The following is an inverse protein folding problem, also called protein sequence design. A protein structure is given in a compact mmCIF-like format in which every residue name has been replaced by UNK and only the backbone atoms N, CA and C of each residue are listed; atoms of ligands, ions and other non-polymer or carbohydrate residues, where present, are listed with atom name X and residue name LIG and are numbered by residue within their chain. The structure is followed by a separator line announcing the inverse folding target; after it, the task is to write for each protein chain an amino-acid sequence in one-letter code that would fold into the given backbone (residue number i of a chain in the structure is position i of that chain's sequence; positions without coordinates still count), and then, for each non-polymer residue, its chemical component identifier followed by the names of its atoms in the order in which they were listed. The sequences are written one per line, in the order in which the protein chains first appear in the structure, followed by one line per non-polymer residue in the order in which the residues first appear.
data_IF_364085166219
#
_entry.id   IF_364085166219
#
_cell.length_a   1.000
_cell.length_b   1.000
_cell.length_c   1.000
_cell.angle_alpha   90.00
_cell.angle_beta   90.00
_cell.angle_gamma   90.00
#
_symmetry.space_group_name_H-M   'P 1'
#
loop_
_entity.id
_entity.type
_entity.pdbx_description
1 polymer ?
#
# COMPACT_ATOMS: atom_id res chain seq x y z
N UNK A 1 -2.91 48.60 30.80
CA UNK A 1 -3.17 47.49 30.52
C UNK A 1 -3.27 46.38 31.83
N UNK A 2 -4.64 46.19 32.06
CA UNK A 2 -4.86 44.97 33.07
C UNK A 2 -5.25 43.56 32.93
N UNK A 3 -4.34 43.44 33.17
CA UNK A 3 -3.90 41.52 33.01
C UNK A 3 -5.21 40.83 33.74
N UNK A 4 -6.00 39.93 32.61
CA UNK A 4 -7.20 38.94 33.91
C UNK A 4 -6.31 37.89 34.15
N UNK A 5 -7.03 37.63 35.16
CA UNK A 5 -6.67 36.36 36.26
C UNK A 5 -7.39 35.06 35.44
N UNK A 6 -6.34 33.84 35.16
CA UNK A 6 -6.96 32.56 34.78
C UNK A 6 -8.17 32.43 35.61
N UNK A 7 -9.07 31.62 34.42
CA UNK A 7 -10.58 31.13 35.77
C UNK A 7 -10.46 29.88 34.91
N UNK A 8 -10.10 29.12 37.11
CA UNK A 8 -10.16 28.08 37.21
C UNK A 8 -11.62 26.25 37.03
N UNK A 9 -11.10 26.19 36.16
CA UNK A 9 -12.50 25.26 35.54
C UNK A 9 -12.67 24.10 36.61
N UNK A 10 -13.78 24.30 37.28
CA UNK A 10 -14.06 23.36 37.85
C UNK A 10 -15.17 22.21 37.59
N UNK A 11 -14.43 20.93 37.38
CA UNK A 11 -14.35 19.83 36.49
C UNK A 11 -16.30 18.95 37.97
N UNK A 12 -17.49 19.22 37.31
CA UNK A 12 -18.16 18.50 38.26
C UNK A 12 -18.29 17.08 37.88
N UNK A 13 -17.52 16.54 39.09
CA UNK A 13 -17.29 14.86 39.52
C UNK A 13 -18.65 14.20 39.64
N UNK A 14 -20.13 14.88 39.48
CA UNK A 14 -21.13 13.72 39.65
C UNK A 14 -21.58 13.43 38.07
N UNK A 15 -21.45 14.50 37.50
CA UNK A 15 -21.41 13.95 35.38
C UNK A 15 -20.44 13.12 35.45
N UNK A 16 -18.80 12.98 35.59
CA UNK A 16 -18.86 11.81 35.75
C UNK A 16 -19.09 10.33 36.06
N UNK A 17 -19.32 10.26 37.37
CA UNK A 17 -19.59 8.70 37.96
C UNK A 17 -21.19 8.55 36.91
N UNK A 18 -21.91 9.14 36.79
CA UNK A 18 -23.01 8.84 35.58
C UNK A 18 -22.76 8.17 34.50
N UNK A 19 -21.41 9.16 33.92
CA UNK A 19 -20.95 8.58 32.29
C UNK A 19 -20.45 7.17 32.93
N UNK A 20 -19.77 6.85 33.84
CA UNK A 20 -18.97 6.15 34.55
C UNK A 20 -19.71 4.19 34.27
N UNK A 21 -20.95 4.69 35.45
CA UNK A 21 -22.04 3.66 35.81
C UNK A 21 -22.99 3.42 34.71
N UNK A 22 -23.14 4.33 33.78
CA UNK A 22 -23.80 3.94 32.66
C UNK A 22 -22.89 3.56 31.06
N UNK A 23 -21.45 3.12 31.20
CA UNK A 23 -20.56 2.47 30.59
C UNK A 23 -20.34 0.96 31.29
N UNK A 24 -20.47 1.06 32.65
CA UNK A 24 -20.34 -0.23 33.42
C UNK A 24 -21.83 -0.88 32.88
N UNK A 25 -22.88 -0.39 33.06
CA UNK A 25 -24.16 -1.25 32.66
C UNK A 25 -24.20 -1.49 31.16
N UNK A 26 -23.41 -1.13 30.46
CA UNK A 26 -23.78 -1.00 28.97
C UNK A 26 -22.48 -2.28 29.07
N UNK A 27 -21.38 -2.42 29.76
CA UNK A 27 -20.51 -3.46 29.46
C UNK A 27 -20.79 -4.70 30.15
N UNK A 28 -21.76 -5.00 31.17
CA UNK A 28 -22.35 -6.14 31.98
C UNK A 28 -23.70 -6.50 30.80
N UNK A 29 -24.35 -5.64 30.15
CA UNK A 29 -25.62 -6.13 29.05
C UNK A 29 -24.74 -6.96 28.17
N UNK A 30 -23.07 -6.63 27.39
CA UNK A 30 -22.77 -7.28 26.47
C UNK A 30 -22.02 -8.34 27.02
N UNK A 31 -21.63 -8.56 28.22
CA UNK A 31 -20.91 -9.73 29.03
C UNK A 31 -22.31 -10.40 29.12
N UNK A 32 -23.40 -10.59 29.58
CA UNK A 32 -24.30 -11.88 29.36
C UNK A 32 -25.02 -12.17 28.34
N UNK A 33 -24.93 -11.59 27.00
CA UNK A 33 -25.26 -12.14 25.92
C UNK A 33 -23.83 -12.92 25.22
N UNK A 34 -22.87 -12.70 25.69
CA UNK A 34 -21.81 -13.55 25.03
C UNK A 34 -21.41 -15.05 25.49
N UNK A 35 -22.51 -15.12 26.66
CA UNK A 35 -22.59 -16.44 27.27
C UNK A 35 -23.28 -17.05 26.99
N UNK A 36 -24.09 -17.45 26.10
CA UNK A 36 -25.21 -18.34 25.34
C UNK A 36 -25.31 -18.25 23.77
N UNK A 37 -23.95 -18.13 22.93
CA UNK A 37 -24.07 -18.47 21.88
C UNK A 37 -22.74 -19.80 21.65
N UNK A 38 -23.26 -21.07 21.13
CA UNK A 38 -23.10 -22.40 20.68
C UNK A 38 -21.85 -22.83 19.87
N UNK A 39 -20.28 -22.80 20.50
CA UNK A 39 -19.18 -23.44 20.05
C UNK A 39 -19.62 -23.12 18.30
N UNK A 40 -19.08 -21.87 18.13
CA UNK A 40 -19.15 -21.24 16.19
C UNK A 40 -17.45 -21.14 16.19
N UNK A 41 -16.47 -21.64 16.78
CA UNK A 41 -15.15 -21.43 16.34
C UNK A 41 -14.42 -21.85 15.70
N UNK A 42 -14.72 -22.59 14.85
CA UNK A 42 -14.04 -23.89 13.99
C UNK A 42 -14.43 -22.97 12.60
N UNK A 43 -15.35 -22.28 11.97
CA UNK A 43 -15.75 -22.24 10.49
C UNK A 43 -15.14 -21.54 9.67
N UNK A 44 -14.67 -20.35 10.35
CA UNK A 44 -13.69 -19.24 9.61
C UNK A 44 -12.22 -19.49 9.08
N UNK A 45 -11.80 -20.40 9.94
CA UNK A 45 -10.10 -21.02 9.69
C UNK A 45 -9.86 -21.94 8.69
N UNK A 46 -11.24 -22.81 8.36
CA UNK A 46 -11.29 -23.90 7.47
C UNK A 46 -11.60 -23.14 5.86
N UNK A 47 -12.25 -22.16 5.57
CA UNK A 47 -12.19 -21.00 4.63
C UNK A 47 -10.73 -20.82 3.92
N UNK A 48 -9.40 -20.91 4.76
CA UNK A 48 -8.54 -20.65 3.65
C UNK A 48 -7.60 -21.57 3.22
N UNK A 49 -8.02 -23.07 4.01
CA UNK A 49 -7.46 -24.46 3.78
C UNK A 49 -7.64 -24.30 2.26
N UNK A 50 -8.59 -23.81 1.50
CA UNK A 50 -8.61 -24.17 0.46
C UNK A 50 -8.05 -23.48 -0.73
N UNK A 51 -7.03 -22.63 -0.21
CA UNK A 51 -5.50 -22.61 -1.46
C UNK A 51 -4.56 -22.13 -0.42
N UNK A 52 -3.83 -23.24 0.44
CA UNK A 52 -2.81 -23.86 0.62
C UNK A 52 -1.62 -23.13 -0.02
N UNK A 53 -1.82 -23.35 -1.47
CA UNK A 53 -0.78 -22.99 -2.13
C UNK A 53 -0.29 -21.32 -2.86
N UNK A 54 0.56 -20.73 -1.48
CA UNK A 54 0.82 -19.61 -1.54
C UNK A 54 1.29 -18.92 -2.89
N UNK A 55 1.46 -19.90 -3.86
CA UNK A 55 1.96 -19.38 -4.84
C UNK A 55 0.41 -18.89 -6.28
N UNK A 56 -0.14 -19.71 -6.05
CA UNK A 56 -2.27 -19.63 -6.71
C UNK A 56 -2.48 -18.26 -5.82
N UNK A 57 -2.28 -18.25 -4.47
CA UNK A 57 -3.06 -16.91 -3.50
C UNK A 57 -1.96 -15.92 -4.30
N UNK A 58 -0.58 -15.86 -4.68
CA UNK A 58 -0.13 -14.87 -5.06
C UNK A 58 -0.52 -14.40 -6.31
N UNK A 59 -0.81 -15.51 -7.67
CA UNK A 59 -1.23 -15.09 -9.01
C UNK A 59 -2.49 -14.38 -9.15
N UNK A 60 -3.45 -14.71 -7.73
CA UNK A 60 -4.65 -14.70 -8.05
C UNK A 60 -4.83 -13.24 -6.99
N UNK A 61 -3.75 -12.77 -7.02
CA UNK A 61 -3.77 -11.02 -6.51
C UNK A 61 -4.28 -10.63 -4.86
N UNK A 62 -4.32 -11.86 -3.88
CA UNK A 62 -4.59 -12.01 -2.70
C UNK A 62 -3.00 -12.03 -1.94
N UNK A 63 -2.59 -10.45 -2.02
CA UNK A 63 -1.86 -10.28 -1.79
C UNK A 63 -1.94 -9.62 -0.48
N UNK A 64 -0.92 -9.35 0.59
CA UNK A 64 -0.58 -8.44 1.82
C UNK A 64 -0.56 -6.79 1.10
N UNK A 65 -0.78 -6.27 2.01
CA UNK A 65 -0.42 -4.63 1.44
C UNK A 65 1.34 -4.37 1.00
N UNK A 66 1.91 -5.00 2.32
CA UNK A 66 3.73 -4.91 2.19
C UNK A 66 3.58 -6.02 0.83
N UNK A 67 3.29 -7.06 0.57
CA UNK A 67 3.46 -7.81 -0.75
C UNK A 67 3.16 -7.37 -1.48
N UNK A 68 1.99 -6.38 -2.05
CA UNK A 68 1.72 -5.39 -2.99
C UNK A 68 2.79 -4.40 -3.48
N UNK A 69 3.24 -3.86 -2.11
CA UNK A 69 4.30 -3.00 -2.15
C UNK A 69 5.82 -3.38 -2.73
N UNK A 70 6.19 -4.09 -2.17
CA UNK A 70 7.37 -4.57 -2.87
C UNK A 70 7.15 -5.33 -4.10
N UNK A 71 6.01 -6.02 -4.75
CA UNK A 71 5.80 -6.69 -5.54
C UNK A 71 5.88 -5.37 -6.82
N UNK A 72 5.22 -4.02 -6.22
CA UNK A 72 4.89 -3.39 -7.72
C UNK A 72 6.33 -2.58 -7.81
N UNK A 73 7.27 -2.42 -6.77
CA UNK A 73 8.40 -1.79 -6.71
C UNK A 73 9.50 -2.79 -7.61
N UNK A 74 9.53 -3.90 -7.32
CA UNK A 74 10.81 -4.77 -7.63
C UNK A 74 10.22 -4.76 -8.74
N UNK A 75 9.24 -5.07 -9.13
CA UNK A 75 8.57 -5.36 -10.71
C UNK A 75 8.73 -4.46 -11.66
N UNK A 76 8.55 -3.25 -11.07
CA UNK A 76 9.00 -2.05 -11.58
C UNK A 76 10.39 -1.42 -12.21
N UNK A 77 10.79 -1.85 -10.93
CA UNK A 77 12.84 -1.57 -11.18
C UNK A 77 13.08 -2.45 -11.85
N UNK A 78 12.64 -3.96 -11.67
CA UNK A 78 13.31 -4.98 -12.42
C UNK A 78 13.04 -4.52 -14.01
N UNK A 79 11.93 -3.93 -14.01
CA UNK A 79 11.29 -3.70 -15.97
C UNK A 79 12.05 -3.00 -16.39
N UNK A 80 12.10 -1.56 -15.67
CA UNK A 80 12.57 -0.96 -16.18
C UNK A 80 14.38 -0.68 -15.86
N UNK A 81 14.88 -1.45 -15.63
CA UNK A 81 16.55 -1.94 -15.64
C UNK A 81 16.33 -2.68 -17.04
N UNK A 82 15.68 -3.25 -17.04
CA UNK A 82 15.89 -4.12 -18.78
C UNK A 82 15.77 -3.32 -19.79
N UNK A 83 14.75 -2.64 -19.52
CA UNK A 83 14.51 -1.00 -20.85
C UNK A 83 15.50 -0.47 -20.82
N UNK A 84 16.21 -0.13 -19.95
CA UNK A 84 17.34 1.06 -19.59
C UNK A 84 18.65 -0.13 -20.32
N UNK A 85 18.91 -1.39 -19.77
CA UNK A 85 19.73 -2.47 -20.73
C UNK A 85 19.52 -2.20 -22.07
N UNK A 86 18.20 -2.23 -22.81
CA UNK A 86 17.87 -2.09 -24.36
C UNK A 86 18.24 -0.88 -24.76
N UNK A 87 18.19 0.84 -23.83
CA UNK A 87 18.52 1.64 -24.70
C UNK A 87 19.85 1.87 -24.38
N UNK A 88 20.77 1.53 -23.38
CA UNK A 88 22.42 1.52 -23.28
C UNK A 88 22.61 0.91 -24.19
N UNK A 89 22.11 -0.49 -24.66
CA UNK A 89 22.58 -1.43 -25.92
C UNK A 89 22.74 -0.45 -27.21
N UNK A 90 21.52 -0.08 -27.28
CA UNK A 90 21.09 1.02 -28.87
C UNK A 90 22.34 1.70 -29.04
N UNK A 91 22.60 2.86 -27.93
CA UNK A 91 23.64 3.77 -27.92
C UNK A 91 25.01 3.25 -27.91
N UNK A 92 24.98 2.22 -27.64
CA UNK A 92 26.84 1.55 -27.68
C UNK A 92 27.08 1.61 -28.57
N UNK A 93 26.30 1.20 -29.39
CA UNK A 93 26.15 0.40 -30.94
C UNK A 93 27.22 1.07 -31.89
N UNK A 94 27.33 2.13 -31.71
CA UNK A 94 27.88 3.27 -32.60
C UNK A 94 26.71 3.32 -34.08
N UNK A 95 25.47 3.22 -33.87
CA UNK A 95 24.47 2.98 -34.94
C UNK A 95 24.18 4.47 -35.74
N UNK A 96 24.17 4.88 -36.90
CA UNK A 96 23.85 5.96 -37.47
C UNK A 96 23.36 6.91 -36.79
N UNK A 97 22.62 6.37 -36.02
CA UNK A 97 21.16 7.29 -35.43
C UNK A 97 21.21 6.84 -33.94
N UNK A 98 21.15 7.61 -32.97
CA UNK A 98 21.02 7.37 -31.50
C UNK A 98 19.32 7.63 -31.49
N UNK A 99 19.03 6.80 -30.13
CA UNK A 99 18.00 6.70 -30.13
C UNK A 99 17.18 7.69 -29.76
N UNK A 100 16.17 8.76 -29.92
CA UNK A 100 15.38 10.11 -29.54
C UNK A 100 13.97 9.58 -29.10
N UNK A 101 13.48 9.87 -28.41
CA UNK A 101 11.71 9.73 -28.14
C UNK A 101 10.85 10.13 -28.90
N UNK A 102 11.93 11.94 -29.83
CA UNK A 102 11.01 12.48 -30.82
C UNK A 102 11.19 11.63 -32.04
N UNK A 103 11.63 10.54 -32.60
CA UNK A 103 11.71 10.06 -33.43
C UNK A 103 12.26 8.55 -33.95
N UNK A 104 11.99 7.89 -32.58
CA UNK A 104 11.64 6.71 -32.05
C UNK A 104 11.04 6.23 -31.57
N UNK A 105 9.94 5.38 -32.18
CA UNK A 105 9.38 4.43 -31.04
C UNK A 105 9.59 4.09 -29.93
N UNK A 106 9.05 3.65 -29.04
CA UNK A 106 9.52 2.80 -27.77
C UNK A 106 9.60 1.27 -27.98
N UNK A 107 9.14 1.01 -29.32
CA UNK A 107 9.31 -0.01 -30.10
C UNK A 107 10.69 -0.76 -31.03
N UNK A 108 11.09 0.55 -31.26
CA UNK A 108 12.10 0.40 -32.19
C UNK A 108 13.79 -0.09 -31.25
N UNK A 109 13.37 -0.39 -30.06
CA UNK A 109 14.55 -0.74 -28.89
C UNK A 109 14.02 -2.50 -29.31
N UNK A 110 13.24 -2.94 -29.41
CA UNK A 110 12.95 -4.20 -29.74
C UNK A 110 13.27 -4.94 -30.87
N UNK A 111 13.78 -3.81 -31.89
CA UNK A 111 13.65 -4.53 -33.28
C UNK A 111 15.35 -4.91 -33.54
N UNK A 112 15.55 -6.54 -34.58
CA UNK A 112 16.35 -6.80 -34.96
C UNK A 112 16.96 -6.41 -36.47
N UNK A 113 16.16 -5.36 -36.85
CA UNK A 113 16.73 -4.79 -38.21
C UNK A 113 17.53 -4.00 -37.84
N UNK A 114 18.52 -3.70 -39.25
CA UNK A 114 19.95 -3.50 -39.09
C UNK A 114 19.83 -1.66 -38.92
N UNK A 115 18.88 -1.05 -39.26
CA UNK A 115 18.99 0.25 -38.83
C UNK A 115 18.09 0.82 -37.33
N UNK A 116 17.81 -0.29 -36.57
CA UNK A 116 17.45 -0.06 -35.41
C UNK A 116 18.54 -0.91 -34.02
N UNK A 117 17.56 -1.97 -33.38
CA UNK A 117 18.93 -2.22 -32.52
C UNK A 117 18.53 -3.36 -32.54
N UNK A 118 19.91 -4.31 -33.33
CA UNK A 118 19.74 -5.37 -33.76
C UNK A 118 20.81 -6.68 -32.75
N UNK A 119 21.53 -5.50 -31.84
CA UNK A 119 22.17 -6.25 -30.69
C UNK A 119 21.80 -6.23 -29.40
N UNK A 120 20.82 -5.44 -29.54
CA UNK A 120 20.16 -5.01 -27.71
C UNK A 120 18.29 -5.93 -27.90
N UNK A 121 17.72 -6.22 -29.00
CA UNK A 121 16.57 -6.28 -29.12
C UNK A 121 15.66 -7.30 -27.96
N UNK A 122 16.58 -8.14 -28.01
CA UNK A 122 16.13 -9.60 -26.80
C UNK A 122 16.24 -8.94 -25.38
N UNK A 123 16.80 -7.54 -25.08
CA UNK A 123 16.38 -6.82 -23.90
C UNK A 123 14.83 -5.87 -23.75
N UNK A 124 14.65 -5.54 -24.66
CA UNK A 124 13.07 -5.23 -24.86
C UNK A 124 12.20 -6.61 -24.48
N UNK A 125 12.49 -7.46 -26.04
CA UNK A 125 11.88 -8.58 -25.70
C UNK A 125 11.36 -9.61 -24.29
N UNK A 126 12.44 -9.48 -23.48
CA UNK A 126 12.49 -10.13 -22.42
C UNK A 126 11.79 -9.15 -21.51
N UNK A 127 12.06 -7.93 -20.94
CA UNK A 127 11.26 -6.76 -20.77
C UNK A 127 9.68 -6.97 -20.85
N UNK A 128 9.25 -6.69 -22.30
CA UNK A 128 8.30 -7.31 -22.67
C UNK A 128 6.96 -8.29 -21.94
N UNK A 129 8.12 -9.79 -21.97
CA UNK A 129 7.36 -11.00 -21.67
C UNK A 129 7.24 -10.78 -19.96
N UNK A 130 8.18 -10.37 -19.38
CA UNK A 130 8.33 -9.86 -18.17
C UNK A 130 7.37 -9.19 -17.66
N UNK A 131 7.25 -8.05 -18.08
CA UNK A 131 5.81 -6.98 -17.52
C UNK A 131 4.75 -8.00 -17.40
N UNK A 132 4.09 -8.73 -18.29
CA UNK A 132 3.30 -9.91 -18.41
C UNK A 132 2.96 -10.86 -17.31
N UNK A 133 4.20 -11.26 -16.82
CA UNK A 133 3.75 -11.95 -15.57
C UNK A 133 3.87 -11.11 -14.31
N UNK A 134 4.39 -9.98 -14.18
CA UNK A 134 4.75 -8.80 -13.26
C UNK A 134 3.24 -8.10 -12.93
N UNK A 135 2.67 -8.11 -14.06
CA UNK A 135 1.22 -7.37 -13.92
C UNK A 135 0.15 -8.19 -14.04
N UNK A 136 -0.01 -9.38 -13.88
CA UNK A 136 -0.98 -10.13 -13.57
C UNK A 136 -1.09 -10.60 -12.16
N UNK A 137 -0.84 -10.76 -11.09
CA UNK A 137 -1.13 -10.18 -9.95
C UNK A 137 -1.55 -9.04 -9.68
N UNK A 138 -1.01 -7.94 -10.31
CA UNK A 138 -1.51 -6.51 -10.24
C UNK A 138 -2.62 -6.19 -10.28
N UNK A 139 -3.14 -6.58 -11.36
CA UNK A 139 -4.41 -7.02 -11.96
C UNK A 139 -5.52 -7.67 -11.39
N UNK A 140 -5.05 -9.05 -10.78
CA UNK A 140 -6.29 -9.59 -9.95
C UNK A 140 -6.11 -8.96 -8.90
N UNK A 141 -5.10 -8.67 -8.20
CA UNK A 141 -5.32 -7.41 -6.97
C UNK A 141 -5.90 -6.43 -6.96
N UNK A 142 -6.22 -5.40 -8.35
CA UNK A 142 -6.63 -4.61 -8.43
C UNK A 142 -8.74 -4.90 -8.49
N UNK A 143 -9.05 -6.19 -9.51
CA UNK A 143 -10.20 -6.96 -9.49
C UNK A 143 -10.14 -7.59 -8.48
N UNK A 144 -10.20 -7.99 -6.97
CA UNK A 144 -10.09 -8.10 -5.96
C UNK A 144 -10.81 -7.14 -5.08
N UNK A 145 -10.11 -5.53 -5.31
CA UNK A 145 -10.61 -4.31 -4.56
C UNK A 145 -11.92 -4.19 -5.08
N UNK A 146 -11.53 -3.93 -6.52
CA UNK A 146 -13.36 -2.85 -7.21
C UNK A 146 -14.34 -4.04 -7.17
N UNK A 147 -14.25 -5.33 -7.11
CA UNK A 147 -15.66 -6.33 -7.36
C UNK A 147 -16.40 -6.06 -6.24
N UNK A 148 -15.86 -5.43 -5.18
CA UNK A 148 -17.05 -4.99 -3.94
C UNK A 148 -17.61 -3.55 -3.95
N UNK A 149 -17.32 -2.87 -5.05
CA UNK A 149 -17.54 -1.42 -5.50
C UNK A 149 -19.03 -2.20 -6.42
N UNK A 150 -18.61 -2.58 -7.99
CA UNK A 150 -19.11 -3.28 -8.50
C UNK A 150 -18.70 -4.17 -9.38
N UNK A 151 -19.22 -5.48 -9.38
CA UNK A 151 -18.99 -6.48 -9.89
C UNK A 151 -18.58 -6.68 -11.35
N UNK A 152 -19.80 -6.29 -11.59
CA UNK A 152 -19.58 -6.48 -13.54
C UNK A 152 -19.33 -5.31 -14.25
N UNK A 153 -19.07 -4.21 -13.35
CA UNK A 153 -17.95 -3.29 -14.19
C UNK A 153 -16.61 -3.67 -13.82
N UNK A 154 -16.27 -4.06 -12.86
CA UNK A 154 -15.03 -5.01 -12.23
C UNK A 154 -14.52 -5.91 -13.35
N UNK A 155 -15.81 -6.86 -13.46
CA UNK A 155 -15.06 -7.87 -14.47
C UNK A 155 -14.72 -7.30 -15.86
N UNK A 156 -15.58 -6.52 -16.22
CA UNK A 156 -14.92 -5.44 -17.61
C UNK A 156 -14.12 -5.18 -17.80
N UNK A 157 -13.29 -4.23 -16.90
CA UNK A 157 -12.43 -3.60 -16.28
C UNK A 157 -10.89 -5.01 -16.40
N UNK A 158 -11.50 -6.36 -15.80
CA UNK A 158 -10.84 -7.84 -16.08
C UNK A 158 -10.32 -7.77 -16.75
N UNK A 159 -11.27 -7.88 -17.69
CA UNK A 159 -11.51 -8.76 -19.32
C UNK A 159 -10.37 -7.77 -19.74
N UNK A 160 -10.97 -6.55 -20.25
CA UNK A 160 -9.91 -4.92 -20.93
C UNK A 160 -8.25 -5.30 -20.99
N UNK A 161 -8.20 -5.43 -19.37
CA UNK A 161 -6.85 -5.55 -18.64
C UNK A 161 -6.30 -6.38 -19.22
N UNK A 162 -7.02 -8.01 -18.95
CA UNK A 162 -6.20 -9.20 -19.20
C UNK A 162 -6.11 -9.36 -20.51
N UNK A 163 -6.63 -8.44 -21.49
CA UNK A 163 -6.77 -8.81 -22.88
C UNK A 163 -5.60 -7.71 -23.27
N UNK A 164 -5.26 -6.51 -22.77
CA UNK A 164 -4.37 -5.70 -22.92
C UNK A 164 -2.82 -6.11 -22.73
N UNK A 165 -2.77 -7.25 -21.72
CA UNK A 165 -1.61 -7.28 -21.10
C UNK A 165 -1.26 -8.38 -21.92
N UNK A 166 -2.09 -9.52 -21.89
CA UNK A 166 -1.54 -11.10 -23.20
C UNK A 166 -1.61 -9.99 -24.40
N UNK A 167 -1.97 -9.17 -25.20
CA UNK A 167 -1.32 -8.49 -26.00
C UNK A 167 0.25 -7.84 -26.01
N UNK A 168 0.14 -7.31 -25.19
CA UNK A 168 1.33 -7.00 -24.74
C UNK A 168 2.50 -7.76 -24.06
N UNK A 169 2.07 -8.95 -24.24
CA UNK A 169 3.37 -10.34 -24.63
C UNK A 169 3.58 -10.51 -25.58
N UNK A 170 2.07 -10.76 -26.74
CA UNK A 170 2.64 -10.83 -27.78
C UNK A 170 3.45 -9.94 -28.75
N UNK A 171 3.48 -8.82 -28.06
CA UNK A 171 4.58 -7.21 -28.91
C UNK A 171 5.78 -8.08 -28.58
N UNK A 172 5.81 -8.50 -27.13
CA UNK A 172 7.27 -9.18 -26.88
C UNK A 172 7.85 -10.07 -27.78
N UNK A 173 6.74 -11.16 -28.14
CA UNK A 173 7.06 -12.21 -28.45
C UNK A 173 6.96 -12.01 -30.45
N UNK A 174 6.37 -10.99 -30.75
CA UNK A 174 6.63 -10.04 -32.29
C UNK A 174 7.02 -9.31 -32.36
N UNK A 175 8.27 -8.84 -32.10
CA UNK A 175 9.40 -7.55 -32.26
C UNK A 175 8.72 -6.70 -33.68
N UNK A 176 8.91 -5.24 -33.58
CA UNK A 176 8.63 -4.51 -34.63
C UNK A 176 10.28 -4.92 -36.09
N UNK A 177 9.72 -5.69 -36.84
CA UNK A 177 10.93 -6.20 -37.75
C UNK A 177 10.79 -6.44 -39.07
N UNK A 178 10.87 -6.05 -39.99
CA UNK A 178 10.95 -6.26 -41.82
C UNK A 178 10.85 -7.47 -41.95
N UNK A 179 11.42 -8.47 -41.75
CA UNK A 179 11.51 -9.22 -41.80
C UNK A 179 10.40 -10.44 -42.02
N UNK A 180 10.30 -11.24 -42.78
CA UNK A 180 8.82 -11.99 -43.05
C UNK A 180 8.67 -13.23 -42.04
N UNK A 181 7.55 -13.34 -41.92
CA UNK A 181 6.81 -14.62 -40.84
C UNK A 181 6.12 -16.14 -42.07
N UNK A 182 5.69 -15.82 -42.59
CA UNK A 182 5.45 -16.66 -43.55
C UNK A 182 4.29 -16.05 -44.75
N UNK A 183 4.97 -16.41 -45.79
CA UNK A 183 4.09 -16.00 -46.87
C UNK A 183 4.76 -14.01 -47.45
N UNK A 184 3.85 -13.30 -47.57
CA UNK A 184 3.65 -12.33 -47.45
C UNK A 184 3.64 -11.51 -46.10
N UNK A 185 3.48 -12.21 -45.17
CA UNK A 185 3.34 -11.43 -43.50
C UNK A 185 4.84 -11.31 -43.05
N UNK A 186 4.48 -10.09 -42.30
CA UNK A 186 6.07 -9.42 -41.72
C UNK A 186 5.92 -9.52 -40.17
N UNK A 187 6.88 -9.62 -39.62
CA UNK A 187 6.73 -9.44 -38.06
C UNK A 187 6.26 -8.10 -37.61
N UNK A 188 6.59 -7.00 -38.66
CA UNK A 188 5.52 -5.76 -38.15
C UNK A 188 4.05 -5.94 -38.16
N UNK A 189 3.79 -6.70 -38.88
CA UNK A 189 2.44 -6.30 -39.36
C UNK A 189 1.46 -7.12 -38.50
N UNK A 190 2.42 -8.04 -37.42
CA UNK A 190 1.97 -8.62 -36.30
C UNK A 190 1.95 -7.60 -34.91
N UNK A 191 2.93 -7.43 -35.13
CA UNK A 191 3.51 -6.36 -33.95
C UNK A 191 2.50 -5.06 -34.10
N UNK A 192 2.36 -4.37 -34.69
CA UNK A 192 1.20 -3.69 -35.15
C UNK A 192 0.10 -3.71 -34.55
N UNK A 193 -0.36 -4.84 -34.93
CA UNK A 193 -1.62 -5.41 -34.82
C UNK A 193 -2.08 -5.49 -33.25
N UNK A 194 -1.18 -6.27 -32.59
CA UNK A 194 -1.25 -6.55 -31.14
C UNK A 194 -0.74 -4.89 -30.13
N UNK A 195 0.15 -4.30 -31.00
CA UNK A 195 0.30 -3.10 -30.09
C UNK A 195 -0.93 -1.79 -30.07
N UNK A 196 -1.61 -1.94 -31.05
CA UNK A 196 -3.07 -1.48 -30.88
C UNK A 196 -4.42 -2.44 -30.08
N UNK A 197 -4.23 -3.36 -30.30
CA UNK A 197 -4.95 -4.12 -29.37
C UNK A 197 -4.67 -3.43 -28.26
N UNK A 198 -3.16 -3.80 -27.65
CA UNK A 198 -2.75 -3.68 -26.11
C UNK A 198 -3.41 -2.07 -25.93
N UNK A 199 -2.81 -1.02 -26.70
CA UNK A 199 -3.52 0.38 -26.45
C UNK A 199 -4.99 0.52 -26.26
N UNK A 200 -5.24 0.28 -27.10
CA UNK A 200 -7.23 -0.08 -27.17
C UNK A 200 -7.64 -0.48 -25.84
N UNK A 201 -7.54 -1.68 -25.37
CA UNK A 201 -7.59 -2.73 -24.23
C UNK A 201 -7.31 -1.94 -23.44
N UNK A 202 -6.22 -0.93 -23.10
CA UNK A 202 -5.78 -0.86 -21.59
C UNK A 202 -6.48 0.73 -21.58
N UNK A 203 -6.93 1.25 -22.64
CA UNK A 203 -7.56 2.92 -22.59
C UNK A 203 -9.01 2.67 -22.52
N UNK A 204 -9.66 1.25 -22.33
CA UNK A 204 -10.94 1.22 -22.08
C UNK A 204 -11.14 0.47 -20.33
N UNK A 205 -9.95 -0.05 -20.41
CA UNK A 205 -9.77 -0.73 -19.34
C UNK A 205 -9.43 0.52 -17.96
N UNK A 206 -8.76 1.25 -18.10
CA UNK A 206 -7.98 2.11 -17.22
C UNK A 206 -9.29 3.16 -16.64
N UNK A 207 -10.35 3.82 -17.77
CA UNK A 207 -10.76 4.77 -17.23
C UNK A 207 -11.66 4.12 -16.37
N UNK A 208 -12.34 2.68 -16.62
CA UNK A 208 -13.46 2.22 -16.02
C UNK A 208 -13.01 1.28 -14.80
N UNK A 209 -11.60 1.42 -14.44
CA UNK A 209 -11.29 1.58 -13.10
C UNK A 209 -11.66 2.89 -12.07
N UNK A 210 -10.89 4.15 -13.29
CA UNK A 210 -11.16 5.40 -12.06
C UNK A 210 -12.56 5.72 -12.13
N UNK A 211 -13.98 5.29 -12.92
CA UNK A 211 -14.89 5.58 -12.73
C UNK A 211 -15.47 4.23 -11.56
N UNK A 212 -15.00 3.55 -11.34
CA UNK A 212 -15.20 2.57 -10.33
C UNK A 212 -15.26 3.42 -9.23
N UNK A 213 -13.78 3.89 -9.01
CA UNK A 213 -13.25 4.85 -8.17
C UNK A 213 -14.43 5.70 -7.25
N UNK A 214 -14.50 6.54 -8.82
CA UNK A 214 -14.97 7.64 -8.70
C UNK A 214 -16.74 7.30 -7.93
N UNK A 215 -17.55 6.46 -8.91
CA UNK A 215 -18.93 5.81 -8.39
C UNK A 215 -18.77 5.27 -6.86
N UNK A 216 -18.14 4.50 -6.49
CA UNK A 216 -17.79 4.44 -4.87
C UNK A 216 -18.14 5.62 -3.57
N UNK A 217 -17.60 6.92 -4.41
CA UNK A 217 -17.53 7.94 -3.29
C UNK A 217 -18.96 8.13 -2.74
N UNK A 218 -19.95 8.93 -3.64
CA UNK A 218 -21.33 8.79 -3.17
C UNK A 218 -21.91 7.96 -2.41
N UNK A 219 -21.54 6.46 -2.24
CA UNK A 219 -22.51 5.95 -2.00
C UNK A 219 -21.50 5.73 -0.29
N UNK A 220 -19.96 5.58 -0.17
CA UNK A 220 -19.37 5.44 1.21
C UNK A 220 -20.02 6.64 1.65
N UNK A 221 -20.30 8.06 1.63
CA UNK A 221 -20.78 9.23 2.10
C UNK A 221 -22.05 8.87 2.70
N UNK A 222 -22.90 7.95 2.20
CA UNK A 222 -24.52 7.95 2.60
C UNK A 222 -24.39 6.91 3.49
N UNK A 223 -23.90 6.13 3.83
CA UNK A 223 -23.20 4.93 4.74
C UNK A 223 -23.17 5.42 5.94
N UNK A 224 -23.78 6.34 6.74
CA UNK A 224 -23.10 6.87 8.36
C UNK A 224 -23.18 6.10 9.15
N UNK A 225 -21.99 5.79 9.70
CA UNK A 225 -21.44 4.56 10.11
C UNK A 225 -20.60 3.62 9.79
N UNK A 226 -20.77 3.29 8.44
CA UNK A 226 -19.49 3.04 7.68
C UNK A 226 -18.36 3.63 7.54
N UNK A 227 -16.99 3.32 7.63
CA UNK A 227 -16.12 4.07 7.59
C UNK A 227 -15.87 4.05 6.26
N UNK A 228 -15.40 5.40 5.56
CA UNK A 228 -15.16 4.95 4.30
C UNK A 228 -14.13 3.65 3.55
N UNK A 229 -14.33 3.01 2.90
CA UNK A 229 -13.24 1.94 2.49
C UNK A 229 -11.86 2.80 1.55
N UNK A 230 -12.41 4.06 0.82
CA UNK A 230 -11.16 4.45 0.24
C UNK A 230 -10.94 5.59 0.88
N UNK A 231 -9.35 6.09 1.59
CA UNK A 231 -9.28 8.00 1.76
C UNK A 231 -9.42 8.65 0.20
N UNK A 232 -10.42 9.07 0.21
CA UNK A 232 -10.98 9.44 -1.32
C UNK A 232 -10.47 10.52 -1.67
N UNK A 233 -9.54 11.40 -0.46
CA UNK A 233 -9.23 12.88 -1.07
C UNK A 233 -7.90 12.78 -1.68
N UNK A 234 -7.19 12.37 -1.44
CA UNK A 234 -6.00 12.27 -2.36
C UNK A 234 -5.90 11.23 -3.34
N UNK A 235 -6.64 9.72 -3.60
CA UNK A 235 -6.65 9.03 -4.21
C UNK A 235 -7.21 9.89 -5.07
N UNK A 236 -8.61 10.85 -5.37
CA UNK A 236 -9.24 10.85 -6.68
C UNK A 236 -8.93 11.36 -7.40
N UNK A 237 -7.77 12.82 -7.10
CA UNK A 237 -7.58 13.93 -7.75
C UNK A 237 -6.27 13.15 -8.70
N UNK A 238 -5.31 12.53 -8.07
CA UNK A 238 -4.54 11.68 -8.71
C UNK A 238 -4.79 10.64 -9.49
N UNK A 239 -5.92 9.80 -9.47
CA UNK A 239 -6.70 9.24 -10.69
C UNK A 239 -7.05 9.45 -11.53
N UNK A 240 -7.76 10.85 -11.35
CA UNK A 240 -8.12 12.15 -12.09
C UNK A 240 -7.32 12.40 -13.29
N UNK A 241 -5.95 12.95 -12.66
CA UNK A 241 -4.94 13.21 -13.58
C UNK A 241 -4.14 12.21 -14.01
N UNK A 242 -3.88 11.08 -13.66
CA UNK A 242 -3.29 10.22 -14.26
C UNK A 242 -4.22 9.35 -15.61
N UNK A 243 -5.50 9.11 -15.49
CA UNK A 243 -6.26 8.59 -16.18
C UNK A 243 -6.31 9.48 -17.20
N UNK A 244 -6.62 11.15 -16.62
CA UNK A 244 -6.65 12.16 -17.66
C UNK A 244 -5.23 11.94 -18.89
N UNK A 245 -3.88 12.08 -18.43
CA UNK A 245 -2.95 12.28 -19.07
C UNK A 245 -2.45 11.31 -19.53
N UNK A 246 -3.02 10.32 -19.28
CA UNK A 246 -3.24 8.29 -20.14
C UNK A 246 -4.09 8.44 -21.42
N UNK A 247 -5.79 9.24 -21.24
CA UNK A 247 -6.17 9.36 -22.43
C UNK A 247 -5.98 10.37 -23.41
N UNK A 248 -5.38 11.96 -22.67
CA UNK A 248 -4.94 12.41 -23.55
C UNK A 248 -3.66 12.11 -24.17
N UNK A 249 -2.36 11.43 -23.59
CA UNK A 249 -1.49 11.03 -24.34
C UNK A 249 -1.70 9.84 -25.18
N UNK A 250 -3.17 8.86 -25.19
CA UNK A 250 -3.59 8.41 -26.13
C UNK A 250 -4.34 8.69 -27.66
N UNK A 251 -4.69 9.85 -27.06
CA UNK A 251 -5.54 10.96 -28.18
C UNK A 251 -4.39 11.00 -29.20
N UNK A 252 -3.53 11.80 -28.77
CA UNK A 252 -2.47 12.49 -29.06
C UNK A 252 -1.36 11.74 -30.21
N UNK A 253 -1.35 10.46 -29.52
CA UNK A 253 -1.06 9.35 -29.99
C UNK A 253 -1.46 8.68 -31.43
N UNK A 254 -2.97 8.50 -31.05
CA UNK A 254 -3.87 8.32 -32.38
C UNK A 254 -3.89 9.91 -33.17
N UNK A 255 -3.84 10.49 -32.78
CA UNK A 255 -3.46 11.92 -33.65
C UNK A 255 -2.12 11.98 -34.38
N UNK A 256 -0.96 11.92 -33.83
CA UNK A 256 0.33 11.70 -34.46
C UNK A 256 0.44 10.53 -35.37
N UNK A 257 -0.11 9.55 -35.37
CA UNK A 257 -0.25 8.30 -36.31
C UNK A 257 -1.24 8.89 -37.69
N UNK A 258 -2.23 9.47 -37.38
CA UNK A 258 -3.03 10.32 -38.62
C UNK A 258 -2.25 10.97 -39.09
N UNK A 259 -1.43 12.07 -38.75
CA UNK A 259 -1.24 13.58 -39.45
C UNK A 259 -0.06 12.65 -39.95
N UNK A 260 1.09 12.01 -39.56
CA UNK A 260 1.86 10.85 -39.84
C UNK A 260 1.83 10.37 -41.12
N UNK A 261 0.68 10.05 -41.44
CA UNK A 261 0.62 9.66 -42.74
C UNK A 261 0.18 10.71 -44.06
N UNK A 262 -0.29 11.73 -43.65
CA UNK A 262 -0.44 12.67 -44.57
C UNK A 262 0.69 14.03 -44.75
N UNK A 263 1.28 13.55 -43.96
CA UNK A 263 2.94 14.57 -43.35
C UNK A 263 4.07 13.79 -43.40
N UNK A 264 4.98 13.09 -44.23
CA UNK A 264 6.00 12.27 -43.84
C UNK A 264 7.14 12.83 -43.57
N UNK A 265 7.65 14.32 -43.25
CA UNK A 265 8.60 14.56 -43.07
C UNK A 265 8.48 15.45 -41.73
N UNK A 266 7.42 16.97 -42.12
CA UNK A 266 7.63 17.90 -41.12
C UNK A 266 7.59 17.50 -39.61
N UNK A 267 6.85 16.49 -39.13
CA UNK A 267 6.24 16.19 -37.64
C UNK A 267 7.54 15.84 -36.76
N UNK A 268 8.20 15.23 -37.81
CA UNK A 268 9.30 14.68 -36.76
C UNK A 268 9.97 15.60 -36.06
N UNK A 269 10.46 15.29 -34.63
CA UNK A 269 10.84 16.27 -34.17
C UNK A 269 10.01 17.48 -33.18
N UNK A 270 8.58 17.83 -33.28
CA UNK A 270 7.60 18.12 -33.06
C UNK A 270 6.93 17.57 -31.39
N UNK A 271 6.50 18.54 -31.05
CA UNK A 271 5.67 17.71 -30.07
C UNK A 271 4.49 17.05 -30.29
N UNK A 272 4.11 16.86 -32.00
CA UNK A 272 2.95 16.34 -32.11
C UNK A 272 3.94 14.99 -32.83
N UNK A 273 4.98 14.57 -32.68
CA UNK A 273 5.36 13.25 -32.97
C UNK A 273 4.62 11.98 -32.31
N UNK A 274 4.53 10.81 -32.88
CA UNK A 274 3.78 9.90 -32.55
C UNK A 274 4.85 8.95 -31.46
N UNK A 275 6.08 9.08 -32.26
CA UNK A 275 7.53 8.69 -31.06
C UNK A 275 7.01 8.91 -29.47
N UNK A 276 6.88 10.38 -29.35
CA UNK A 276 7.35 10.92 -28.30
C UNK A 276 5.76 10.38 -27.70
N UNK A 277 4.69 10.66 -28.47
CA UNK A 277 3.38 10.23 -27.34
C UNK A 277 3.33 8.72 -27.03
N UNK A 278 3.87 8.09 -27.84
CA UNK A 278 3.70 6.73 -27.40
C UNK A 278 4.60 6.11 -26.24
N UNK A 279 5.44 6.77 -26.22
CA UNK A 279 6.55 6.59 -24.93
C UNK A 279 5.77 7.28 -23.73
N UNK A 280 5.34 8.53 -23.78
CA UNK A 280 4.42 9.15 -22.52
C UNK A 280 3.29 8.53 -22.24
N UNK A 281 2.60 7.96 -23.00
CA UNK A 281 2.20 6.93 -22.96
C UNK A 281 2.07 5.26 -22.05
N UNK A 282 3.38 4.87 -22.22
CA UNK A 282 3.58 3.54 -22.04
C UNK A 282 4.22 4.03 -20.67
N UNK A 283 5.13 5.45 -20.45
CA UNK A 283 5.93 5.84 -18.80
C UNK A 283 3.96 6.16 -18.05
N UNK A 284 2.99 6.49 -18.62
CA UNK A 284 1.95 6.77 -17.46
C UNK A 284 1.01 5.82 -17.23
N UNK A 285 1.49 4.71 -18.16
CA UNK A 285 0.90 3.28 -18.43
C UNK A 285 1.58 2.71 -17.05
N UNK A 286 2.87 2.79 -16.56
CA UNK A 286 3.79 1.51 -16.33
C UNK A 286 3.50 2.65 -14.33
N UNK A 287 3.72 3.98 -14.71
CA UNK A 287 2.87 4.65 -13.20
C UNK A 287 1.70 4.14 -12.54
N UNK A 288 0.57 4.25 -13.40
CA UNK A 288 -0.32 4.17 -13.66
C UNK A 288 -0.63 2.66 -12.40
N UNK A 289 -0.02 1.52 -13.43
CA UNK A 289 0.02 0.47 -12.75
C UNK A 289 0.68 -0.02 -11.22
N UNK A 290 1.57 0.63 -11.12
CA UNK A 290 2.34 0.82 -9.53
C UNK A 290 1.53 1.64 -8.80
N UNK A 291 1.13 2.85 -9.22
CA UNK A 291 0.23 3.74 -8.16
C UNK A 291 -1.36 3.46 -7.79
N UNK A 292 -1.81 3.00 -8.82
CA UNK A 292 -3.72 2.32 -8.97
C UNK A 292 -3.58 1.34 -7.45
N UNK A 293 -2.97 0.23 -8.01
CA UNK A 293 -2.96 -0.13 -6.27
C UNK A 293 -2.68 0.11 -5.20
N UNK A 294 -1.85 1.05 -5.09
CA UNK A 294 -1.03 1.77 -3.42
C UNK A 294 -2.75 2.79 -2.76
N UNK A 295 -3.47 3.28 -4.34
CA UNK A 295 -4.44 4.38 -3.55
C UNK A 295 -5.90 3.32 -3.32
N UNK A 296 -5.94 1.55 -3.24
CA UNK A 296 -7.08 0.88 -3.08
C UNK A 296 -6.88 0.34 -1.59
N UNK A 297 -8.06 0.17 -1.26
CA UNK A 297 -8.22 0.42 0.23
C UNK A 297 -7.45 -1.28 0.42
N UNK A 298 -6.86 -1.10 1.58
CA UNK A 298 -6.18 -2.50 2.31
C UNK A 298 -7.14 -3.29 2.78
N UNK A 299 -6.91 -4.78 2.66
CA UNK A 299 -8.04 -5.76 3.11
C UNK A 299 -8.34 -5.65 4.54
N UNK A 300 -7.52 -4.89 5.24
CA UNK A 300 -7.25 -4.96 6.74
C UNK A 300 -8.01 -3.84 7.14
N UNK A 301 -8.87 -2.78 6.13
CA UNK A 301 -9.13 -1.56 6.33
C UNK A 301 -10.72 -1.72 6.66
N UNK A 302 -11.34 -3.32 6.35
CA UNK A 302 -12.60 -3.62 6.82
C UNK A 302 -12.96 -4.18 7.76
N UNK A 303 -11.93 -4.13 8.85
CA UNK A 303 -12.32 -5.01 9.82
C UNK A 303 -12.55 -3.79 10.58
N UNK A 304 -13.94 -3.65 10.89
CA UNK A 304 -14.68 -2.29 11.77
C UNK A 304 -13.36 -2.75 13.18
N UNK A 305 -13.03 -1.37 13.37
CA UNK A 305 -12.21 -1.51 15.03
C UNK A 305 -12.75 -1.76 16.31
N UNK A 306 -14.25 -1.57 16.31
CA UNK A 306 -15.35 -2.05 16.87
C UNK A 306 -15.07 -3.41 17.02
N UNK A 307 -14.97 -4.17 16.27
CA UNK A 307 -14.70 -5.81 16.21
C UNK A 307 -13.53 -6.42 16.19
N UNK A 308 -12.44 -5.74 16.33
CA UNK A 308 -11.23 -5.85 16.90
C UNK A 308 -10.99 -5.65 18.04
N UNK A 309 -11.62 -4.76 18.59
CA UNK A 309 -11.64 -4.43 20.15
C UNK A 309 -12.66 -5.70 20.70
N UNK A 310 -13.82 -5.94 20.18
CA UNK A 310 -14.47 -6.86 21.09
C UNK A 310 -14.06 -8.27 20.60
N UNK A 311 -13.37 -8.74 19.43
CA UNK A 311 -12.93 -10.16 19.73
C UNK A 311 -11.37 -10.14 20.34
N UNK A 312 -10.39 -8.71 20.59
CA UNK A 312 -9.57 -8.52 22.03
C UNK A 312 -10.20 -8.47 22.99
N UNK A 313 -11.17 -7.92 23.67
CA UNK A 313 -11.53 -8.09 24.65
C UNK A 313 -12.33 -9.77 24.93
N UNK A 314 -12.76 -10.84 24.23
CA UNK A 314 -13.53 -11.59 24.33
C UNK A 314 -12.15 -12.58 24.32
N UNK A 315 -11.01 -12.25 24.06
CA UNK A 315 -10.06 -13.39 24.30
C UNK A 315 -8.66 -12.85 25.47
N UNK A 316 -8.75 -11.41 25.75
CA UNK A 316 -8.41 -11.64 27.14
C UNK A 316 -9.33 -12.05 28.51
N UNK A 317 -8.93 -13.36 28.69
CA UNK A 317 -9.42 -13.86 30.03
C UNK A 317 -10.12 -12.61 31.20
N UNK A 318 -11.52 -13.69 31.94
CA UNK A 318 -11.38 -12.02 33.10
C UNK A 318 -10.00 -11.96 33.72
N UNK A 319 -9.44 -13.06 34.08
CA UNK A 319 -8.29 -13.22 35.45
C UNK A 319 -7.08 -11.51 34.42
N UNK A 320 -7.33 -11.42 33.03
CA UNK A 320 -6.37 -10.36 32.19
C UNK A 320 -7.08 -9.50 32.26
N UNK A 321 -8.44 -9.15 32.33
CA UNK A 321 -9.13 -7.69 32.45
C UNK A 321 -8.96 -7.56 33.93
N UNK A 322 -8.80 -7.94 34.63
CA UNK A 322 -8.83 -7.85 36.42
C UNK A 322 -7.78 -7.46 36.52
N UNK A 323 -6.47 -8.25 36.52
CA UNK A 323 -5.34 -7.86 36.12
C UNK A 323 -5.03 -6.60 35.71
N UNK A 324 -5.37 -6.41 34.67
CA UNK A 324 -5.17 -4.58 33.80
C UNK A 324 -5.69 -3.51 34.53
N UNK A 325 -7.25 -3.81 35.33
CA UNK A 325 -8.04 -2.88 36.26
C UNK A 325 -7.22 -3.05 37.51
N UNK A 326 -7.08 -3.86 37.90
CA UNK A 326 -6.10 -3.90 39.26
C UNK A 326 -4.66 -3.22 39.06
N UNK A 327 -4.05 -3.54 38.22
CA UNK A 327 -2.86 -2.76 37.85
C UNK A 327 -3.22 -1.24 37.62
N UNK A 328 -3.74 -0.87 36.79
CA UNK A 328 -4.09 0.26 36.52
C UNK A 328 -4.83 1.33 37.85
N UNK A 329 -5.55 0.57 38.66
CA UNK A 329 -5.65 0.81 40.04
C UNK A 329 -4.60 1.08 41.00
N UNK A 330 -3.81 0.36 41.35
CA UNK A 330 -2.66 0.37 41.78
C UNK A 330 -1.83 1.20 41.86
N UNK A 331 -1.69 1.49 40.16
CA UNK A 331 -0.83 2.78 39.42
C UNK A 331 -1.36 4.11 39.98
N UNK A 332 -3.34 4.20 39.88
CA UNK A 332 -3.07 5.57 40.09
C UNK A 332 -3.55 5.76 41.65
N UNK A 333 -3.45 4.98 42.28
CA UNK A 333 -3.09 4.74 44.08
C UNK A 333 -1.81 4.95 44.14
N UNK A 334 -1.02 4.78 43.59
CA UNK A 334 0.81 5.17 43.86
C UNK A 334 0.92 6.88 43.49
N UNK A 335 0.51 6.81 42.32
CA UNK A 335 0.07 8.24 42.21
C UNK A 335 -0.44 9.33 42.53
N UNK A 336 -1.43 9.15 43.39
CA UNK A 336 -2.24 9.85 43.90
C UNK A 336 -1.71 9.85 45.42
N UNK A 337 -0.69 8.84 46.07
CA UNK A 337 -0.04 9.04 47.09
C UNK A 337 1.28 10.17 46.65
N UNK A 338 1.72 11.24 47.62
CA UNK A 338 2.53 12.16 47.33
C UNK A 338 3.78 11.40 47.34
N UNK A 339 4.30 10.16 47.28
CA UNK A 339 5.39 9.31 47.84
C UNK A 339 5.18 7.99 46.98
N UNK A 340 5.67 7.82 45.92
CA UNK A 340 5.85 7.37 45.09
C UNK A 340 7.45 6.68 45.16
N UNK A 341 6.99 5.42 45.66
CA UNK A 341 7.89 4.03 46.19
C UNK A 341 8.53 3.57 45.48
N UNK A 342 9.54 4.19 44.90
CA UNK A 342 10.49 3.85 43.47
C UNK A 342 10.70 1.88 43.56
N UNK A 343 10.54 1.27 44.60
CA UNK A 343 10.92 -0.20 45.28
C UNK A 343 9.28 -0.95 44.57
N UNK A 344 8.09 0.08 44.92
CA UNK A 344 6.95 -0.43 44.40
C UNK A 344 6.34 -0.54 42.91
N UNK A 345 7.37 0.95 42.37
CA UNK A 345 7.71 0.77 40.49
C UNK A 345 8.16 -0.12 40.12
N UNK A 346 9.21 -0.73 40.69
CA UNK A 346 10.08 -1.38 40.10
C UNK A 346 9.37 -2.94 40.12
N UNK A 347 8.78 -3.46 41.41
CA UNK A 347 8.63 -4.40 41.68
C UNK A 347 7.10 -4.82 40.71
N UNK A 348 6.68 -3.96 40.43
CA UNK A 348 5.23 -3.77 39.53
C UNK A 348 5.80 -4.24 37.86
N UNK A 349 7.21 -3.20 37.52
CA UNK A 349 7.52 -3.53 36.25
C UNK A 349 7.74 -4.57 36.34
N UNK A 350 8.78 -5.62 37.23
CA UNK A 350 9.41 -7.10 37.47
C UNK A 350 7.74 -7.64 36.97
N UNK A 351 6.96 -7.78 37.37
CA UNK A 351 5.90 -8.41 36.93
C UNK A 351 4.61 -8.20 36.01
N UNK A 352 5.13 -7.15 35.18
CA UNK A 352 4.95 -7.07 34.37
C UNK A 352 6.03 -7.11 32.78
N UNK A 353 7.00 -7.48 33.07
CA UNK A 353 7.97 -8.03 32.11
C UNK A 353 7.73 -9.98 31.93
N UNK A 354 6.98 -10.41 32.92
CA UNK A 354 6.97 -11.69 33.15
C UNK A 354 5.78 -12.13 31.94
N UNK A 355 4.91 -11.11 31.40
CA UNK A 355 3.36 -11.76 30.49
C UNK A 355 4.35 -11.62 29.16
N UNK A 356 4.21 -12.65 28.53
CA UNK A 356 4.88 -13.47 27.38
C UNK A 356 4.11 -13.15 25.83
N UNK A 357 3.25 -12.64 25.68
CA UNK A 357 2.42 -12.22 24.93
C UNK A 357 1.92 -10.20 25.29
N UNK A 358 2.71 -9.40 23.99
CA UNK A 358 1.72 -7.95 23.57
C UNK A 358 3.30 -7.08 23.20
N UNK A 359 3.08 -6.71 21.58
CA UNK A 359 3.87 -5.47 21.27
C UNK A 359 3.41 -4.13 21.81
N UNK A 360 1.99 -4.37 22.59
CA UNK A 360 1.11 -3.26 22.74
C UNK A 360 1.43 -3.01 24.20
N UNK A 361 2.19 -3.72 25.21
CA UNK A 361 2.72 -3.67 26.53
C UNK A 361 3.95 -3.14 26.47
N UNK A 362 4.46 -2.97 25.15
CA UNK A 362 5.97 -2.18 25.16
C UNK A 362 5.80 -0.70 25.15
N UNK A 363 4.99 -0.17 24.58
CA UNK A 363 4.60 1.22 24.43
C UNK A 363 3.80 1.66 25.89
N UNK A 364 3.28 0.95 26.93
CA UNK A 364 3.30 1.20 28.25
C UNK A 364 4.23 1.09 29.32
N UNK A 365 5.20 -0.16 28.87
CA UNK A 365 6.16 -0.09 29.57
C UNK A 365 7.33 1.32 29.93
N UNK A 366 7.35 1.50 28.11
CA UNK A 366 8.24 2.49 28.24
C UNK A 366 7.71 4.13 28.83
N UNK A 367 5.95 4.14 28.63
CA UNK A 367 5.49 5.26 29.34
C UNK A 367 5.53 4.90 30.89
N UNK A 368 5.82 4.07 31.65
CA UNK A 368 5.88 4.09 33.28
C UNK A 368 7.13 4.40 33.13
N UNK A 369 8.30 3.88 32.80
CA UNK A 369 9.84 4.10 32.66
C UNK A 369 10.06 5.58 32.90
N UNK A 370 9.24 6.46 31.89
CA UNK A 370 9.69 7.71 31.17
C UNK A 370 8.74 8.46 32.85
N UNK A 371 7.86 7.68 32.99
CA UNK A 371 6.94 8.55 34.22
C UNK A 371 8.08 8.65 35.56
N UNK A 372 8.62 7.39 35.80
CA UNK A 372 9.41 6.98 36.82
C UNK A 372 10.92 7.75 36.81
N UNK A 373 11.39 8.01 35.78
CA UNK A 373 12.54 8.96 35.50
C UNK A 373 12.51 10.35 35.66
N UNK A 374 10.94 11.01 35.06
CA UNK A 374 10.56 12.15 35.23
C UNK A 374 9.90 12.57 36.70
N UNK A 375 9.71 11.68 37.54
CA UNK A 375 9.69 12.06 38.86
C UNK A 375 10.88 11.95 39.88
N UNK A 376 11.61 10.72 39.57
CA UNK A 376 13.04 11.05 39.91
C UNK A 376 13.85 12.31 39.70
N UNK A 377 14.10 12.19 38.82
CA UNK A 377 14.14 14.29 38.20
C UNK A 377 13.81 15.04 39.24
N UNK A 378 12.31 15.03 38.89
CA UNK A 378 11.84 16.33 39.84
C UNK A 378 12.06 16.25 41.25
N UNK A 379 12.29 15.20 42.14
CA UNK A 379 12.89 15.09 43.47
C UNK A 379 14.13 14.95 43.81
N UNK A 380 15.00 15.54 42.70
CA UNK A 380 15.99 15.75 43.05
C UNK A 380 17.50 14.30 43.82
N UNK A 381 16.61 13.73 43.04
CA UNK A 381 17.23 12.29 43.65
C UNK A 381 18.81 12.17 42.72
N UNK A 382 20.00 11.84 43.30
CA UNK A 382 21.07 11.88 42.99
C UNK A 382 21.37 11.19 41.63
N UNK A 383 22.13 11.62 40.20
CA UNK A 383 21.78 10.87 38.65
C UNK A 383 22.48 9.96 38.90
N UNK A 384 23.57 9.53 40.07
CA UNK A 384 23.93 8.30 39.70
C UNK A 384 23.12 6.80 39.89
N UNK A 385 22.33 7.04 40.78
CA UNK A 385 21.05 6.09 41.31
C UNK A 385 20.03 5.66 40.00
N UNK A 386 19.86 7.17 39.31
CA UNK A 386 18.75 7.08 37.58
C UNK A 386 19.43 5.73 36.90
N UNK A 387 21.30 6.67 37.18
CA UNK A 387 21.83 5.83 35.84
C UNK A 387 22.04 4.30 36.59
N UNK A 388 22.14 4.07 37.44
CA UNK A 388 21.97 2.61 38.06
C UNK A 388 20.40 1.87 37.61
N UNK A 389 19.66 2.33 37.99
CA UNK A 389 18.27 1.65 37.70
C UNK A 389 18.14 1.19 36.15
N UNK A 390 18.69 2.38 35.23
CA UNK A 390 18.59 2.50 34.04
C UNK A 390 19.41 1.25 33.23
N UNK A 391 20.68 1.37 33.65
CA UNK A 391 21.27 0.15 33.42
C UNK A 391 21.00 -0.94 33.68
N UNK A 392 20.47 -1.31 34.68
CA UNK A 392 19.79 -2.50 35.91
C UNK A 392 18.50 -3.04 34.70
N UNK A 393 17.57 -2.18 34.28
CA UNK A 393 16.76 -2.59 33.28
C UNK A 393 16.90 -2.70 31.92
N UNK A 394 17.93 -1.98 31.31
CA UNK A 394 18.38 -2.46 30.14
C UNK A 394 19.57 -3.54 30.59
N UNK A 395 19.85 -4.02 31.23
CA UNK A 395 20.54 -5.03 31.19
C UNK A 395 19.69 -6.52 31.44
N UNK A 396 18.12 -6.16 31.66
CA UNK A 396 17.15 -7.10 31.65
C UNK A 396 16.71 -7.49 30.39
N UNK A 397 16.54 -6.40 29.62
CA UNK A 397 15.74 -6.46 28.65
C UNK A 397 16.40 -6.75 27.12
N UNK A 398 17.61 -7.67 26.85
CA UNK A 398 18.51 -8.08 26.46
C UNK A 398 17.48 -8.72 24.63
N UNK A 399 16.88 -8.66 24.56
CA UNK A 399 16.19 -9.23 23.28
C UNK A 399 15.22 -8.52 22.40
N UNK A 400 14.70 -7.00 22.77
CA UNK A 400 13.90 -6.45 22.17
C UNK A 400 14.00 -4.87 21.63
N UNK A 401 15.01 -4.52 20.76
CA UNK A 401 15.18 -2.96 20.10
C UNK A 401 16.09 -2.25 20.65
N UNK A 402 16.47 -1.40 19.74
CA UNK A 402 17.58 -0.71 20.24
C UNK A 402 17.07 1.34 21.25
N UNK A 403 16.27 0.62 22.51
CA UNK A 403 15.95 1.82 23.38
C UNK A 403 17.26 2.78 24.27
N UNK A 404 18.54 2.83 23.52
CA UNK A 404 19.73 3.54 24.27
C UNK A 404 19.32 4.78 23.16
N UNK A 405 18.75 4.75 22.09
CA UNK A 405 19.04 5.73 21.19
C UNK A 405 17.58 6.39 21.60
N UNK A 406 16.74 6.03 21.32
CA UNK A 406 15.55 7.05 21.83
C UNK A 406 15.63 7.94 23.35
N UNK A 407 16.03 7.15 24.01
CA UNK A 407 16.25 7.34 26.00
C UNK A 407 17.09 8.37 25.90
N UNK A 408 18.68 8.61 24.81
CA UNK A 408 19.60 9.76 24.94
C UNK A 408 19.10 10.78 24.00
N UNK A 409 17.84 10.72 23.45
CA UNK A 409 17.25 11.99 22.16
C UNK A 409 16.22 12.66 23.62
N UNK A 410 15.52 12.17 24.30
CA UNK A 410 14.07 12.29 25.15
C UNK A 410 15.10 13.21 26.11
N UNK A 411 16.48 12.70 26.56
CA UNK A 411 16.94 13.70 27.84
C UNK A 411 18.14 14.98 27.33
N UNK A 412 18.22 14.84 26.36
CA UNK A 412 18.33 16.35 25.80
C UNK A 412 17.06 17.14 25.45
#
# INVERSE_FOLDING_TARGET
MQIEQPQTIWFDTRSEKKYIDQFIAEVDIEASTVNQTPNSKSSQSNRFSKYDNAIFRYICGYLTPQQQIVHSVVGFVLIWCIYGASYYTFNLSNYPQQYSIMTSTFSFLGSWDSERNPKGWYWFTIGMILSFFVEIPLLMYVYQRLKHVDLKLAKVSLVFWFMGVCAQFLVGCFPDANSIIFGKIKFTDIHTSVAIITFLSLLVGAPINGALVAYDRPRSCKKIGKKNMLNHRHTDICIGLINAIFCISLVFCGLGQLIGKISTQSIKNTIWSFPLWENVVIFTLYLYLIWFPFTLPRRTDGICPKQRLSTSFNKISLDQIQLKTNLSRTWFQILNSKKVNVRNAANLLEHISDCEEVEDLLSYQAVVALTIIAEMINNNQNSAEVKKTLKEFTKNSNELWNWEQTLKTCII
#
